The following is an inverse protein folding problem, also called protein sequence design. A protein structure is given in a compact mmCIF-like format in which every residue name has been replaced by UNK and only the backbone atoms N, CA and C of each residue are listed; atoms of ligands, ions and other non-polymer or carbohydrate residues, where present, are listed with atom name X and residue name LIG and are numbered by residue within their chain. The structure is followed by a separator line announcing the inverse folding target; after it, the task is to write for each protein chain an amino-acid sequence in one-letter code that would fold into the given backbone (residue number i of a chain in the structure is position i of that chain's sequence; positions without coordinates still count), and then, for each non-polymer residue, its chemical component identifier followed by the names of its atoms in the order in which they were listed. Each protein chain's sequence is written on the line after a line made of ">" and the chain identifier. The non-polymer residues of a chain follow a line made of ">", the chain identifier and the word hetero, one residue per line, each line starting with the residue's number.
data_IF_850585544097
#
_entry.id   IF_850585544097
#
_cell.length_a   1.000
_cell.length_b   1.000
_cell.length_c   1.000
_cell.angle_alpha   90.00
_cell.angle_beta   90.00
_cell.angle_gamma   90.00
#
_symmetry.space_group_name_H-M   'P 1'
#
loop_
_entity.id
_entity.type
_entity.pdbx_description
1 polymer ?
#
# COMPACT_ATOMS: atom_id res chain seq x y z
N UNK A 1 -7.80 4.64 27.94
CA UNK A 1 -6.40 3.51 27.98
C UNK A 1 -6.91 2.66 26.88
N UNK A 2 -6.26 3.22 25.13
CA UNK A 2 -6.64 2.24 24.13
C UNK A 2 -4.76 1.63 23.41
N UNK A 3 -5.52 0.17 23.55
CA UNK A 3 -4.19 -0.04 22.72
C UNK A 3 -4.78 -1.51 21.81
N UNK A 4 -4.13 -1.88 20.80
CA UNK A 4 -4.40 -2.78 19.43
C UNK A 4 -5.33 -2.55 18.31
N UNK A 5 -4.47 -2.32 17.62
CA UNK A 5 -5.29 -3.13 15.98
C UNK A 5 -3.79 -3.32 15.41
N UNK A 6 -2.72 -3.75 15.47
CA UNK A 6 -2.02 -4.53 14.59
C UNK A 6 -0.73 -4.91 15.86
N UNK A 7 -0.76 -5.39 17.00
CA UNK A 7 0.09 -5.42 17.69
C UNK A 7 0.04 -7.01 18.23
N UNK A 8 -1.05 -7.58 18.71
CA UNK A 8 -1.14 -8.65 18.92
C UNK A 8 -2.13 -9.88 18.48
N UNK A 9 -1.69 -10.26 17.17
CA UNK A 9 -2.39 -11.44 16.74
C UNK A 9 -1.42 -12.77 16.88
N UNK A 10 -1.31 -13.44 17.69
CA UNK A 10 -0.33 -14.70 17.78
C UNK A 10 -0.51 -15.95 16.96
N UNK A 11 0.24 -16.27 16.21
CA UNK A 11 0.32 -17.09 15.00
C UNK A 11 -0.40 -18.57 15.52
N UNK A 12 -1.94 -18.73 15.13
CA UNK A 12 -2.77 -20.15 15.65
C UNK A 12 -3.11 -20.77 14.54
N UNK A 13 -2.24 -21.96 15.40
CA UNK A 13 -2.29 -23.39 14.85
C UNK A 13 -2.86 -23.74 13.45
N UNK A 14 -2.01 -25.09 13.35
CA UNK A 14 -2.12 -26.05 12.32
C UNK A 14 -3.14 -27.06 12.07
N UNK A 15 -4.17 -27.10 11.25
CA UNK A 15 -5.25 -27.93 11.53
C UNK A 15 -4.78 -29.28 10.92
N UNK A 16 -4.47 -29.80 12.35
CA UNK A 16 -4.49 -31.58 12.18
C UNK A 16 -4.40 -31.80 13.70
N UNK A 17 -5.88 -31.47 14.36
CA UNK A 17 -5.92 -32.57 15.26
C UNK A 17 -7.45 -32.57 15.08
N UNK A 18 -7.86 -34.00 15.77
CA UNK A 18 -9.06 -34.69 15.40
C UNK A 18 -10.41 -34.06 16.02
N UNK A 19 -11.81 -33.44 15.40
CA UNK A 19 -12.59 -32.93 16.75
C UNK A 19 -13.60 -33.89 17.22
N UNK A 20 -13.90 -33.70 18.63
CA UNK A 20 -14.82 -33.95 19.02
C UNK A 20 -15.89 -33.91 18.88
N UNK A 21 -17.04 -35.01 19.02
CA UNK A 21 -18.29 -35.04 19.05
C UNK A 21 -18.88 -33.81 20.07
N UNK A 22 -20.36 -33.47 19.95
CA UNK A 22 -21.63 -32.98 20.66
C UNK A 22 -21.25 -31.68 20.95
N UNK A 23 -22.82 -30.98 20.92
CA UNK A 23 -22.96 -29.75 21.09
C UNK A 23 -23.23 -29.61 22.54
N UNK A 24 -22.71 -28.62 23.23
CA UNK A 24 -23.09 -27.18 24.16
C UNK A 24 -21.78 -26.88 24.63
N UNK A 25 -21.69 -25.80 24.73
CA UNK A 25 -21.32 -24.59 25.74
C UNK A 25 -21.98 -23.53 26.09
N UNK A 26 -21.67 -23.91 27.25
CA UNK A 26 -22.00 -23.22 28.72
C UNK A 26 -21.27 -21.86 28.72
N UNK A 27 -21.38 -20.42 28.41
CA UNK A 27 -20.03 -19.78 29.07
C UNK A 27 -20.78 -19.02 30.55
N UNK A 28 -19.85 -19.54 31.59
CA UNK A 28 -19.84 -18.61 33.14
C UNK A 28 -18.96 -17.60 32.85
N UNK A 29 -19.46 -16.56 33.23
CA UNK A 29 -18.96 -15.21 33.35
C UNK A 29 -18.62 -15.29 35.11
N UNK A 30 -17.51 -15.11 35.34
CA UNK A 30 -16.98 -14.45 36.56
C UNK A 30 -17.39 -13.03 37.04
N UNK A 31 -17.91 -12.88 37.85
CA UNK A 31 -18.43 -12.13 38.35
C UNK A 31 -17.24 -11.34 39.82
N UNK A 32 -16.61 -9.76 39.40
CA UNK A 32 -16.08 -9.76 39.70
C UNK A 32 -16.94 -7.74 40.71
N UNK A 33 -16.64 -8.33 41.60
CA UNK A 33 -17.51 -7.14 42.37
C UNK A 33 -16.30 -5.81 42.85
N UNK A 34 -17.04 -4.66 41.94
CA UNK A 34 -15.98 -3.34 42.74
C UNK A 34 -16.90 -2.36 42.90
N UNK A 35 -16.65 -2.25 44.68
CA UNK A 35 -17.29 -1.22 45.28
C UNK A 35 -16.87 0.06 45.23
N UNK A 36 -17.62 0.80 44.36
CA UNK A 36 -17.24 2.15 44.16
C UNK A 36 -17.76 3.21 45.31
N UNK A 37 -16.94 4.23 45.49
CA UNK A 37 -16.93 5.19 46.99
C UNK A 37 -18.06 6.01 46.49
N UNK A 38 -18.86 6.67 47.16
CA UNK A 38 -20.13 7.74 47.15
C UNK A 38 -19.77 8.81 46.46
N UNK A 39 -18.98 9.11 45.70
CA UNK A 39 -18.44 10.78 44.92
C UNK A 39 -18.61 10.67 43.92
N UNK A 40 -18.67 9.68 43.12
CA UNK A 40 -19.27 10.13 41.64
C UNK A 40 -20.45 10.18 41.05
N UNK A 41 -21.22 10.08 42.12
CA UNK A 41 -23.07 10.49 41.49
C UNK A 41 -22.81 12.11 41.75
N UNK A 42 -22.84 12.16 40.13
CA UNK A 42 -23.26 13.95 39.22
C UNK A 42 -22.45 13.91 37.77
N UNK A 43 -23.17 12.97 37.38
CA UNK A 43 -23.85 13.19 35.63
C UNK A 43 -24.34 12.15 34.75
N UNK A 44 -25.21 11.53 35.38
CA UNK A 44 -26.32 10.61 35.20
C UNK A 44 -27.39 11.49 35.20
N UNK A 45 -28.12 12.78 34.43
CA UNK A 45 -28.90 12.51 34.34
C UNK A 45 -29.26 13.19 32.76
N UNK A 46 -28.96 12.93 31.70
CA UNK A 46 -29.47 13.09 30.31
C UNK A 46 -29.16 11.57 29.37
N UNK A 47 -30.17 11.01 28.52
CA UNK A 47 -30.19 9.92 28.29
C UNK A 47 -30.92 8.78 28.94
N UNK A 48 -31.50 8.53 29.81
CA UNK A 48 -32.40 7.93 30.16
C UNK A 48 -34.16 8.22 30.10
N UNK A 49 -34.36 8.18 28.30
CA UNK A 49 -35.69 7.99 27.95
C UNK A 49 -35.96 8.37 26.56
N UNK A 50 -36.53 7.26 25.81
CA UNK A 50 -37.07 6.75 24.64
C UNK A 50 -36.15 5.34 24.26
N UNK A 51 -35.64 4.32 25.23
CA UNK A 51 -35.96 2.72 24.46
C UNK A 51 -37.17 2.17 24.11
N UNK A 52 -37.80 2.48 23.82
CA UNK A 52 -39.83 2.03 23.52
C UNK A 52 -39.88 3.04 22.26
N UNK A 53 -39.05 3.12 21.24
CA UNK A 53 -40.42 2.97 19.75
C UNK A 53 -38.86 3.49 18.77
N UNK A 54 -38.47 2.20 18.64
CA UNK A 54 -37.70 1.35 17.74
C UNK A 54 -37.62 0.38 17.24
N UNK A 55 -38.77 -0.47 17.28
CA UNK A 55 -39.29 -1.71 16.49
C UNK A 55 -40.51 -2.21 15.46
N UNK A 56 -40.87 -1.07 14.91
CA UNK A 56 -41.58 -1.00 13.76
C UNK A 56 -41.25 0.26 12.93
N UNK A 57 -40.30 0.06 12.36
CA UNK A 57 -39.99 0.77 11.03
C UNK A 57 -38.93 0.37 10.40
N UNK A 58 -38.78 -0.80 9.84
CA UNK A 58 -38.13 -1.39 9.07
C UNK A 58 -38.66 -2.76 8.01
N UNK A 59 -40.16 -2.64 8.00
CA UNK A 59 -40.62 -3.79 6.73
C UNK A 59 -41.01 -2.81 5.55
N UNK A 60 -41.13 -1.79 5.25
CA UNK A 60 -41.77 -0.45 4.34
C UNK A 60 -40.49 0.05 3.70
N UNK A 61 -39.60 -0.02 3.62
CA UNK A 61 -38.12 0.53 2.57
C UNK A 61 -38.05 -0.77 1.78
N UNK A 62 -38.04 -1.82 1.95
CA UNK A 62 -37.83 -3.22 1.11
C UNK A 62 -38.70 -3.02 -0.08
N UNK A 63 -39.73 -2.68 0.29
CA UNK A 63 -41.08 -3.50 -0.95
C UNK A 63 -41.66 -1.64 -1.77
N UNK A 64 -40.63 -0.72 -1.13
CA UNK A 64 -40.67 0.64 -2.53
C UNK A 64 -39.76 0.84 -2.99
N UNK A 65 -38.34 -0.46 -3.22
CA UNK A 65 -37.70 -0.37 -4.44
C UNK A 65 -37.52 -1.22 -5.48
N UNK A 66 -38.46 -2.25 -5.11
CA UNK A 66 -38.33 -2.99 -6.54
C UNK A 66 -39.74 -2.68 -7.36
N UNK A 67 -40.41 -1.60 -7.08
CA UNK A 67 -41.54 -0.96 -8.23
C UNK A 67 -41.11 -0.19 -9.17
N UNK A 68 -39.56 0.05 -9.22
CA UNK A 68 -38.97 0.93 -10.28
C UNK A 68 -38.20 0.42 -10.89
N UNK A 69 -38.14 -0.32 -11.67
CA UNK A 69 -37.23 -0.96 -13.08
C UNK A 69 -37.64 -0.20 -13.87
N UNK A 70 -36.66 0.76 -14.70
CA UNK A 70 -36.88 1.30 -16.56
C UNK A 70 -35.75 -0.07 -17.01
N UNK A 71 -36.76 -0.52 -18.05
CA UNK A 71 -35.93 -1.80 -18.52
C UNK A 71 -35.01 -0.78 -19.71
N UNK A 72 -33.72 -1.17 -19.44
CA UNK A 72 -32.64 -0.41 -20.41
C UNK A 72 -31.84 -1.40 -21.40
N UNK A 73 -32.09 -1.50 -22.57
CA UNK A 73 -31.68 -2.37 -23.85
C UNK A 73 -30.17 -2.39 -23.22
N UNK A 74 -29.27 -3.76 -23.81
CA UNK A 74 -27.88 -4.44 -23.91
C UNK A 74 -27.93 -3.97 -25.39
N UNK A 75 -26.61 -3.31 -25.19
CA UNK A 75 -26.47 -3.34 -26.72
C UNK A 75 -25.93 -4.68 -27.16
N UNK A 76 -25.42 -5.16 -28.16
CA UNK A 76 -24.49 -6.32 -28.56
C UNK A 76 -23.46 -5.48 -28.85
N UNK A 77 -22.33 -5.71 -28.46
CA UNK A 77 -21.22 -5.52 -28.88
C UNK A 77 -20.49 -6.46 -29.33
N UNK A 78 -20.33 -6.88 -30.70
CA UNK A 78 -19.58 -7.67 -31.55
C UNK A 78 -17.99 -7.58 -30.85
N UNK A 79 -17.26 -8.57 -30.52
CA UNK A 79 -15.70 -8.29 -30.62
C UNK A 79 -15.46 -8.17 -32.08
N UNK A 80 -14.38 -6.75 -32.12
CA UNK A 80 -13.88 -6.43 -33.04
C UNK A 80 -12.33 -6.93 -33.08
N UNK A 81 -11.43 -7.40 -33.97
CA UNK A 81 -9.86 -8.14 -33.15
C UNK A 81 -9.15 -6.89 -34.30
N UNK A 82 -8.92 -6.07 -33.15
CA UNK A 82 -7.84 -5.57 -33.91
C UNK A 82 -6.17 -5.73 -33.71
N UNK A 83 -6.03 -6.56 -34.90
CA UNK A 83 -4.47 -6.66 -35.05
C UNK A 83 -3.52 -5.45 -35.47
N UNK A 84 -2.94 -5.38 -34.77
CA UNK A 84 -1.82 -4.83 -35.18
C UNK A 84 -1.16 -4.59 -36.43
N UNK A 85 -0.80 -3.73 -37.14
CA UNK A 85 0.05 -4.01 -38.35
C UNK A 85 1.65 -3.54 -37.76
N UNK A 86 1.97 -4.76 -38.18
CA UNK A 86 3.61 -4.80 -38.34
C UNK A 86 4.28 -3.49 -38.88
N UNK A 87 5.20 -2.50 -38.79
CA UNK A 87 5.42 -2.06 -40.12
C UNK A 87 7.07 -2.29 -40.08
N UNK A 88 6.96 -2.44 -41.43
CA UNK A 88 8.73 -3.07 -41.63
C UNK A 88 9.69 -1.82 -42.04
N UNK A 89 10.85 -2.20 -41.01
CA UNK A 89 11.90 -1.23 -40.85
C UNK A 89 12.22 -0.78 -42.68
N UNK A 90 12.20 0.61 -43.05
CA UNK A 90 13.06 0.90 -43.99
C UNK A 90 12.17 2.01 -44.82
N UNK A 91 12.78 2.97 -44.52
CA UNK A 91 13.10 4.40 -45.64
C UNK A 91 13.27 5.70 -44.52
N UNK A 92 14.23 5.85 -44.35
CA UNK A 92 14.98 7.57 -43.99
C UNK A 92 14.76 8.47 -45.44
N UNK A 93 13.79 8.95 -45.02
CA UNK A 93 13.74 10.46 -46.31
C UNK A 93 14.27 11.73 -45.42
N UNK A 94 14.95 12.68 -46.01
CA UNK A 94 15.50 13.29 -45.79
C UNK A 94 15.25 14.70 -45.88
N UNK A 95 15.42 15.80 -44.49
CA UNK A 95 15.13 16.94 -44.72
C UNK A 95 14.76 17.69 -45.63
N UNK A 96 14.07 18.48 -45.41
CA UNK A 96 13.40 19.99 -46.20
C UNK A 96 13.08 20.78 -45.14
N UNK A 97 14.55 21.60 -45.14
CA UNK A 97 14.17 22.99 -43.77
C UNK A 97 13.28 23.98 -44.84
N UNK A 98 12.63 24.73 -44.38
CA UNK A 98 12.30 26.60 -44.97
C UNK A 98 12.16 26.92 -43.55
N UNK A 99 12.91 28.35 -43.85
CA UNK A 99 13.20 29.05 -42.87
C UNK A 99 11.76 29.53 -42.61
N UNK A 100 11.28 30.12 -41.45
CA UNK A 100 10.82 31.41 -41.33
C UNK A 100 11.03 32.07 -39.62
N UNK A 101 11.24 33.07 -39.44
CA UNK A 101 11.80 33.74 -37.98
C UNK A 101 10.37 34.14 -37.05
N UNK A 102 10.58 33.29 -36.33
CA UNK A 102 9.93 33.79 -34.96
C UNK A 102 10.40 33.00 -33.86
N UNK A 103 11.67 33.18 -33.50
CA UNK A 103 12.04 32.07 -32.53
C UNK A 103 12.18 32.72 -31.26
N UNK A 104 12.17 34.22 -31.08
CA UNK A 104 12.38 34.25 -29.57
C UNK A 104 11.38 33.95 -28.45
N UNK A 105 10.24 34.51 -29.36
CA UNK A 105 9.45 34.49 -27.75
C UNK A 105 8.60 33.08 -28.12
N UNK A 106 8.85 32.35 -29.16
CA UNK A 106 8.59 30.86 -29.30
C UNK A 106 9.71 30.05 -28.26
N UNK A 107 10.81 30.25 -28.06
CA UNK A 107 11.75 29.69 -27.21
C UNK A 107 11.78 29.82 -25.80
N UNK A 108 11.14 31.53 -25.53
CA UNK A 108 11.01 31.42 -24.31
C UNK A 108 9.71 31.02 -23.75
N UNK A 109 8.57 31.12 -24.41
CA UNK A 109 7.22 29.84 -24.16
C UNK A 109 7.72 28.97 -23.75
N UNK A 110 8.52 27.90 -24.61
CA UNK A 110 9.02 26.52 -24.52
C UNK A 110 10.20 26.38 -23.59
N UNK A 111 11.00 27.47 -23.20
CA UNK A 111 12.12 27.59 -21.89
C UNK A 111 10.98 27.66 -20.64
N UNK A 112 10.09 28.18 -20.79
CA UNK A 112 9.36 28.67 -19.57
C UNK A 112 8.36 27.14 -19.34
N UNK A 113 8.29 26.36 -20.51
CA UNK A 113 6.83 25.57 -20.26
C UNK A 113 8.30 24.15 -19.72
N UNK A 114 9.06 24.24 -20.42
CA UNK A 114 10.18 23.06 -20.19
C UNK A 114 10.57 23.18 -18.59
N UNK A 115 10.90 24.46 -17.84
CA UNK A 115 11.03 25.04 -16.96
C UNK A 115 9.87 24.18 -15.95
N UNK A 116 8.32 24.64 -16.18
CA UNK A 116 7.75 24.08 -15.21
C UNK A 116 7.50 22.80 -15.30
N UNK A 117 7.68 21.95 -16.50
CA UNK A 117 7.18 20.76 -16.84
C UNK A 117 8.47 19.94 -15.93
N UNK A 118 9.65 20.69 -15.42
CA UNK A 118 10.90 20.38 -14.72
C UNK A 118 10.49 19.93 -13.47
N UNK A 119 9.66 21.37 -13.19
CA UNK A 119 9.61 21.39 -11.77
C UNK A 119 8.58 20.88 -11.01
N UNK A 120 7.45 20.06 -11.86
CA UNK A 120 6.71 18.94 -11.22
C UNK A 120 6.93 17.73 -11.32
N UNK A 121 7.74 17.26 -12.35
CA UNK A 121 8.67 15.96 -12.47
C UNK A 121 9.40 15.66 -11.38
N UNK A 122 10.58 16.53 -10.84
CA UNK A 122 11.06 16.37 -9.95
C UNK A 122 10.59 16.59 -8.64
N UNK A 123 9.51 16.77 -8.32
CA UNK A 123 8.65 16.74 -6.94
C UNK A 123 7.97 15.56 -6.80
N UNK A 124 7.41 15.07 -7.75
CA UNK A 124 6.68 13.53 -7.35
C UNK A 124 7.25 12.33 -7.71
N UNK A 125 7.33 11.38 -6.93
CA UNK A 125 8.28 10.48 -7.43
C UNK A 125 6.80 9.08 -7.83
N UNK A 126 6.99 8.06 -8.72
CA UNK A 126 6.50 7.02 -8.63
C UNK A 126 7.33 6.20 -7.54
N UNK A 127 6.48 5.61 -7.06
CA UNK A 127 7.64 4.97 -6.31
C UNK A 127 6.41 3.44 -5.66
N UNK A 128 5.55 3.07 -6.44
CA UNK A 128 4.98 1.34 -6.64
C UNK A 128 4.36 1.58 -8.29
N UNK A 129 4.03 0.24 -8.17
CA UNK A 129 3.19 -0.04 -9.84
C UNK A 129 2.12 0.83 -9.68
N UNK A 130 1.96 2.07 -9.06
CA UNK A 130 0.58 2.82 -9.40
C UNK A 130 1.03 4.37 -9.76
N UNK A 131 0.75 4.67 -11.18
CA UNK A 131 1.33 6.13 -11.26
C UNK A 131 0.20 7.36 -11.03
N UNK A 132 -1.01 6.91 -10.78
CA UNK A 132 -1.70 7.95 -10.11
C UNK A 132 -1.64 8.87 -9.75
N UNK A 133 -1.57 10.28 -9.75
CA UNK A 133 -1.50 11.22 -8.31
C UNK A 133 -1.75 11.26 -7.24
N UNK A 134 -2.72 10.16 -6.64
CA UNK A 134 -2.98 9.80 -5.04
C UNK A 134 -1.68 8.74 -4.84
N UNK A 135 -1.15 8.26 -5.65
CA UNK A 135 -0.01 7.28 -5.28
C UNK A 135 1.48 7.81 -5.29
N UNK A 136 1.95 9.08 -5.81
CA UNK A 136 2.73 9.44 -6.23
C UNK A 136 3.09 10.33 -4.73
N UNK A 137 5.01 10.10 -4.06
CA UNK A 137 5.67 10.18 -3.45
C UNK A 137 5.87 12.04 -3.91
N UNK A 138 5.23 13.06 -2.73
CA UNK A 138 5.77 14.15 -2.49
C UNK A 138 6.90 14.53 -1.94
N UNK A 139 8.34 14.72 -2.58
CA UNK A 139 9.44 14.53 -2.11
C UNK A 139 9.42 15.88 -1.25
N UNK A 140 8.93 17.23 -1.36
CA UNK A 140 9.11 18.04 -0.47
C UNK A 140 8.44 18.08 0.77
N UNK A 141 7.99 16.67 0.93
CA UNK A 141 7.02 16.26 2.25
C UNK A 141 8.51 16.04 2.84
N UNK A 142 9.47 15.46 2.44
CA UNK A 142 10.26 14.54 2.76
C UNK A 142 11.81 15.52 3.68
N UNK A 143 12.03 15.19 4.68
CA UNK A 143 14.11 16.00 4.76
C UNK A 143 15.14 15.16 3.30
N UNK A 144 16.09 15.44 3.16
CA UNK A 144 16.97 15.34 2.64
C UNK A 144 17.21 13.50 2.42
N UNK A 145 17.96 13.25 3.83
CA UNK A 145 18.20 11.53 3.70
C UNK A 145 16.79 10.81 3.32
N UNK A 146 15.78 11.12 3.09
CA UNK A 146 14.48 10.48 2.90
C UNK A 146 14.01 10.48 1.80
N UNK A 147 14.21 11.57 0.94
CA UNK A 147 14.35 12.13 -0.26
C UNK A 147 15.69 11.43 -1.57
N UNK A 148 16.31 11.32 -0.64
CA UNK A 148 17.73 10.71 -1.18
C UNK A 148 17.41 8.97 -1.72
N UNK A 149 17.09 8.30 -0.08
CA UNK A 149 16.81 6.86 -0.42
C UNK A 149 15.24 6.96 -1.18
N UNK A 150 14.56 7.32 -1.42
CA UNK A 150 13.57 7.27 -2.34
C UNK A 150 13.69 7.11 -3.29
N UNK A 151 14.96 8.06 -3.68
CA UNK A 151 15.14 8.41 -5.37
C UNK A 151 16.11 6.93 -5.74
N UNK A 152 16.43 6.64 -4.83
CA UNK A 152 17.78 5.43 -5.09
C UNK A 152 16.78 4.26 -4.88
N UNK A 153 15.68 3.90 -4.33
CA UNK A 153 14.30 2.92 -4.38
C UNK A 153 13.75 3.06 -5.58
N UNK A 154 13.86 3.85 -6.52
CA UNK A 154 12.88 3.87 -7.87
C UNK A 154 13.71 2.81 -8.72
N UNK A 155 14.73 2.12 -8.01
CA UNK A 155 15.49 1.62 -8.55
C UNK A 155 15.54 -0.16 -8.00
N UNK A 156 14.65 -0.16 -7.53
CA UNK A 156 14.18 -1.52 -6.75
C UNK A 156 14.02 -2.37 -7.66
N UNK A 157 14.67 -3.57 -7.58
CA UNK A 157 13.88 -4.83 -8.93
C UNK A 157 14.19 -5.98 -7.86
N UNK A 158 13.19 -6.76 -7.95
CA UNK A 158 13.34 -8.28 -7.62
C UNK A 158 14.46 -9.41 -8.55
N UNK A 159 15.23 -9.82 -7.72
CA UNK A 159 16.56 -10.49 -8.42
C UNK A 159 15.81 -12.19 -8.70
N UNK A 160 14.86 -12.29 -7.55
CA UNK A 160 14.86 -14.27 -7.53
C UNK A 160 12.94 -14.54 -8.23
N UNK A 161 12.63 -15.78 -8.48
CA UNK A 161 11.42 -16.14 -9.29
C UNK A 161 10.96 -16.64 -7.95
N UNK A 162 11.79 -16.81 -6.84
CA UNK A 162 11.13 -17.35 -5.68
C UNK A 162 10.68 -16.79 -4.39
N UNK A 163 10.74 -15.37 -4.50
CA UNK A 163 10.90 -14.35 -3.73
C UNK A 163 9.48 -14.47 -2.66
N UNK A 164 8.27 -15.22 -2.91
CA UNK A 164 7.40 -15.68 -2.13
C UNK A 164 7.86 -16.10 -0.64
N UNK A 165 9.25 -16.78 -0.87
CA UNK A 165 9.38 -17.38 -0.10
C UNK A 165 11.41 -17.32 0.20
N UNK A 166 12.11 -16.73 -0.56
CA UNK A 166 13.30 -16.67 -0.44
C UNK A 166 13.71 -15.76 0.96
N UNK A 167 15.04 -15.80 1.30
CA UNK A 167 15.15 -14.29 2.35
C UNK A 167 15.22 -13.28 1.93
N UNK A 168 14.51 -12.07 2.52
CA UNK A 168 14.18 -10.76 2.54
C UNK A 168 15.52 -9.91 1.54
N UNK A 169 16.32 -10.07 2.23
CA UNK A 169 17.58 -9.35 1.97
C UNK A 169 18.22 -10.06 0.63
N UNK A 170 18.13 -11.19 0.53
CA UNK A 170 18.52 -11.45 -1.13
C UNK A 170 17.81 -11.59 -2.45
N UNK A 171 16.66 -10.98 -1.64
CA UNK A 171 15.70 -11.23 -2.87
C UNK A 171 15.44 -9.72 -3.62
N UNK A 172 16.10 -8.91 -3.11
CA UNK A 172 16.11 -7.65 -3.74
C UNK A 172 17.73 -6.99 -3.96
N UNK A 173 18.02 -6.14 -4.95
CA UNK A 173 19.18 -5.47 -5.36
C UNK A 173 19.60 -4.56 -4.51
N UNK A 174 18.96 -4.48 -3.17
CA UNK A 174 19.76 -3.78 -2.03
C UNK A 174 21.17 -3.25 -2.19
N UNK A 175 22.07 -3.74 -2.79
CA UNK A 175 23.50 -3.63 -2.84
C UNK A 175 23.52 -2.17 -3.61
N UNK A 176 22.73 -2.68 -4.75
CA UNK A 176 22.59 -1.89 -6.67
C UNK A 176 21.73 -0.39 -5.51
N UNK A 177 20.94 -0.37 -4.65
CA UNK A 177 20.19 0.59 -4.28
C UNK A 177 21.21 1.60 -3.37
N UNK A 178 22.54 0.97 -2.05
CA UNK A 178 22.72 1.62 -1.44
C UNK A 178 24.21 2.12 -2.33
N UNK A 179 24.95 1.90 -3.46
CA UNK A 179 25.46 2.48 -4.44
C UNK A 179 24.87 3.24 -4.57
N UNK A 180 23.36 3.28 -5.35
CA UNK A 180 22.96 4.54 -5.84
C UNK A 180 22.50 6.06 -5.06
N UNK A 181 22.61 5.44 -3.46
CA UNK A 181 21.87 6.20 -2.23
C UNK A 181 23.77 6.88 -2.14
N UNK A 182 24.69 6.21 -2.51
CA UNK A 182 26.35 6.90 -1.30
C UNK A 182 26.07 7.45 -3.23
N UNK A 183 26.11 7.27 -4.62
CA UNK A 183 26.51 8.11 -5.55
C UNK A 183 25.58 9.70 -5.45
N UNK A 184 24.21 9.31 -5.07
CA UNK A 184 23.08 10.47 -5.21
C UNK A 184 23.59 11.87 -3.49
N UNK A 185 23.91 10.98 -2.57
CA UNK A 185 24.39 11.59 -1.18
C UNK A 185 25.63 12.64 -1.81
N UNK A 186 26.84 11.66 -2.26
CA UNK A 186 27.58 12.57 -3.17
C UNK A 186 27.22 13.96 -4.06
N UNK A 187 26.38 13.44 -4.79
CA UNK A 187 25.98 14.59 -5.92
C UNK A 187 25.29 15.95 -5.52
N UNK A 188 24.62 15.38 -4.38
CA UNK A 188 24.21 16.74 -3.30
C UNK A 188 25.09 17.33 -2.45
N UNK A 189 25.93 16.93 -2.45
CA UNK A 189 26.99 17.29 -1.23
C UNK A 189 26.11 17.17 -0.07
N UNK A 190 25.61 15.79 0.11
CA UNK A 190 24.99 15.24 1.39
C UNK A 190 25.69 14.57 2.26
N UNK A 191 26.08 14.98 3.39
CA UNK A 191 27.37 14.23 4.78
C UNK A 191 26.07 13.42 5.40
N UNK A 192 25.71 12.06 4.84
CA UNK A 192 25.29 11.21 5.10
C UNK A 192 25.78 10.82 6.58
N UNK A 193 24.16 10.58 7.41
CA UNK A 193 24.83 10.28 9.29
C UNK A 193 24.05 8.62 9.10
N UNK A 194 24.47 7.89 10.23
CA UNK A 194 23.78 6.98 10.19
C UNK A 194 21.90 7.06 10.39
N UNK A 195 21.25 6.82 9.22
CA UNK A 195 19.80 6.55 9.83
C UNK A 195 18.89 4.96 9.40
N UNK A 196 17.99 5.19 10.02
CA UNK A 196 17.49 3.99 10.10
C UNK A 196 16.33 3.89 9.79
N UNK A 197 15.75 2.93 8.52
CA UNK A 197 14.28 2.97 7.71
C UNK A 197 13.65 1.53 8.44
N UNK A 198 12.51 1.63 7.81
CA UNK A 198 11.57 0.99 8.39
C UNK A 198 10.84 -0.32 7.46
N UNK A 199 11.00 -1.44 7.53
CA UNK A 199 10.87 -2.15 5.85
C UNK A 199 9.16 -3.14 6.94
N UNK A 200 8.28 -2.92 6.03
CA UNK A 200 7.42 -3.87 6.20
C UNK A 200 7.42 -4.80 4.86
N UNK A 201 7.31 -6.58 5.52
CA UNK A 201 7.34 -7.71 4.75
C UNK A 201 6.08 -8.58 4.73
N UNK A 202 4.64 -8.31 3.62
CA UNK A 202 4.20 -8.75 3.45
C UNK A 202 4.11 -10.23 2.79
N UNK A 203 4.30 -11.48 3.23
CA UNK A 203 4.11 -13.05 2.71
C UNK A 203 2.36 -13.33 2.72
N UNK A 204 2.02 -13.58 1.77
CA UNK A 204 0.51 -14.42 1.84
C UNK A 204 1.09 -15.83 0.73
N UNK A 205 -0.42 -16.14 1.09
CA UNK A 205 -0.78 -17.24 0.22
C UNK A 205 -2.02 -17.34 0.05
N UNK A 206 -2.50 -17.00 -1.32
CA UNK A 206 -4.16 -17.42 -1.87
C UNK A 206 -4.36 -18.71 -2.09
N UNK A 207 -5.53 -19.20 -2.19
CA UNK A 207 -6.17 -20.55 -2.78
C UNK A 207 -5.97 -20.77 -3.82
N UNK A 208 -5.45 -21.41 -4.53
CA UNK A 208 -5.35 -21.64 -6.17
C UNK A 208 -6.37 -21.29 -6.81
N UNK A 209 -7.46 -22.04 -6.66
CA UNK A 209 -8.65 -21.57 -6.75
C UNK A 209 -8.99 -20.32 -6.90
N UNK A 210 -8.87 -19.40 -5.96
CA UNK A 210 -9.16 -18.06 -5.81
C UNK A 210 -8.27 -16.64 -6.85
N UNK A 211 -7.02 -17.55 -7.25
CA UNK A 211 -6.29 -16.81 -7.57
C UNK A 211 -6.52 -15.61 -9.09
N UNK A 212 -7.80 -16.22 -9.29
CA UNK A 212 -8.51 -15.76 -10.63
C UNK A 212 -9.59 -14.60 -10.47
N UNK A 213 -9.86 -14.47 -9.00
CA UNK A 213 -10.08 -13.20 -8.48
C UNK A 213 -9.11 -12.33 -7.40
N UNK A 214 -7.93 -12.38 -7.76
CA UNK A 214 -7.16 -11.73 -6.95
C UNK A 214 -6.97 -10.36 -7.18
N UNK A 215 -7.56 -9.90 -8.86
CA UNK A 215 -8.24 -8.34 -8.87
C UNK A 215 -8.98 -7.55 -7.55
N UNK A 216 -9.05 -8.05 -7.05
CA UNK A 216 -10.44 -7.89 -5.90
C UNK A 216 -9.74 -7.49 -4.81
N UNK A 217 -8.50 -8.07 -4.46
CA UNK A 217 -7.69 -8.00 -3.67
C UNK A 217 -6.40 -6.64 -4.36
N UNK A 218 -6.47 -6.50 -5.10
CA UNK A 218 -5.85 -5.48 -5.92
C UNK A 218 -6.64 -3.98 -5.87
N UNK A 219 -7.63 -4.10 -5.78
CA UNK A 219 -8.51 -2.58 -5.43
C UNK A 219 -8.34 -2.50 -4.34
N UNK A 220 -8.53 -3.06 -3.03
CA UNK A 220 -8.26 -2.96 -1.75
C UNK A 220 -6.80 -2.39 -1.62
N UNK A 221 -5.70 -3.18 -2.22
CA UNK A 221 -4.72 -2.39 -2.07
C UNK A 221 -4.25 -1.15 -2.50
N UNK A 222 -4.69 -0.95 -3.40
CA UNK A 222 -4.88 0.10 -4.37
C UNK A 222 -5.34 1.09 -3.83
N UNK A 223 -6.70 1.20 -2.49
CA UNK A 223 -7.22 2.19 -2.08
C UNK A 223 -6.26 1.83 -0.42
N UNK A 224 -5.99 1.11 0.03
CA UNK A 224 -4.92 1.18 1.31
C UNK A 224 -3.69 2.12 1.00
N UNK A 225 -3.38 1.94 -0.66
CA UNK A 225 -1.65 2.60 -0.76
C UNK A 225 -1.93 4.30 -0.67
N UNK A 226 -2.90 4.76 -1.39
CA UNK A 226 -3.26 5.68 -1.54
C UNK A 226 -3.55 6.60 -0.23
N UNK A 227 -4.16 6.08 0.57
CA UNK A 227 -4.10 6.46 2.08
C UNK A 227 -2.87 6.11 2.76
N UNK A 228 -2.02 5.43 2.57
CA UNK A 228 -0.78 5.67 3.05
C UNK A 228 0.17 6.34 2.60
N UNK A 229 0.17 7.06 1.07
CA UNK A 229 0.50 7.91 0.48
C UNK A 229 0.25 9.12 1.09
N UNK A 230 -0.81 9.48 1.39
CA UNK A 230 -1.36 10.68 2.13
C UNK A 230 -1.13 10.65 3.42
N UNK A 231 -0.76 9.73 4.20
CA UNK A 231 -0.66 9.76 5.48
C UNK A 231 0.94 10.32 5.73
N UNK A 232 2.11 10.13 4.53
CA UNK A 232 3.10 10.56 4.78
C UNK A 232 3.94 9.70 5.03
N UNK A 233 5.48 9.88 5.38
CA UNK A 233 6.49 9.01 5.44
C UNK A 233 7.03 7.78 5.07
N UNK A 234 5.59 7.78 4.00
CA UNK A 234 5.81 5.85 2.96
C UNK A 234 7.07 6.25 1.90
N UNK A 235 7.80 5.40 1.46
CA UNK A 235 9.16 5.52 0.79
C UNK A 235 9.30 5.34 -0.64
N UNK A 236 8.04 3.81 -0.45
CA UNK A 236 8.36 2.84 -1.52
C UNK A 236 7.46 1.91 -1.39
N UNK A 237 6.83 1.32 -2.43
CA UNK A 237 5.97 -0.17 -2.31
C UNK A 237 6.14 -0.85 -3.73
N UNK A 238 6.29 -2.18 -3.39
CA UNK A 238 6.31 -3.19 -4.31
C UNK A 238 5.44 -4.42 -3.91
N UNK A 239 4.73 -5.26 -5.14
CA UNK A 239 4.24 -6.48 -4.92
C UNK A 239 4.67 -7.16 -6.00
N UNK A 240 4.03 -8.79 -5.62
CA UNK A 240 4.55 -9.90 -7.00
C UNK A 240 3.57 -9.89 -7.15
N UNK A 241 3.46 -11.26 -8.29
CA UNK A 241 2.27 -11.71 -8.83
C UNK A 241 1.90 -13.59 -8.09
N UNK A 242 1.36 -13.59 -7.51
CA UNK A 242 0.87 -14.94 -6.86
C UNK A 242 1.66 -16.39 -7.57
N UNK A 243 2.32 -16.89 -7.27
CA UNK A 243 3.35 -18.36 -7.76
C UNK A 243 2.19 -19.00 -8.41
N UNK A 244 2.81 -20.04 -8.73
CA UNK A 244 2.29 -21.38 -8.82
C UNK A 244 1.51 -21.77 -7.68
N UNK A 245 1.73 -21.59 -6.49
CA UNK A 245 0.79 -22.26 -5.65
C UNK A 245 0.71 -20.83 -4.79
N UNK A 246 0.04 -20.10 -5.31
CA UNK A 246 -0.71 -18.52 -4.80
C UNK A 246 0.17 -17.59 -3.71
N UNK A 247 0.99 -18.02 -3.58
CA UNK A 247 2.34 -17.43 -2.67
C UNK A 247 2.82 -16.08 -3.52
N UNK A 248 2.56 -15.26 -2.66
CA UNK A 248 3.10 -13.76 -3.08
C UNK A 248 4.17 -12.88 -2.11
N UNK A 249 4.45 -11.91 -2.01
CA UNK A 249 5.15 -11.18 -1.14
C UNK A 249 4.49 -9.48 -1.80
N UNK A 250 4.36 -8.27 -0.96
CA UNK A 250 4.58 -7.73 -0.78
C UNK A 250 5.06 -6.84 0.40
N UNK A 251 5.71 -5.50 -0.28
CA UNK A 251 6.71 -4.63 0.64
C UNK A 251 6.56 -3.48 0.45
N UNK A 252 7.18 -2.70 1.79
CA UNK A 252 7.00 -1.19 1.36
C UNK A 252 7.97 -0.58 3.03
N UNK A 253 8.78 0.21 2.23
CA UNK A 253 9.70 1.07 2.78
C UNK A 253 9.40 2.28 3.62
N UNK A 254 9.36 3.01 4.90
CA UNK A 254 9.09 3.78 5.41
C UNK A 254 10.30 4.61 5.90
N UNK A 255 9.96 5.82 6.22
CA UNK A 255 11.27 6.91 7.33
C UNK A 255 11.02 6.35 8.42
N UNK A 256 9.96 5.34 8.90
CA UNK A 256 9.50 5.26 10.42
C UNK A 256 8.67 4.00 11.11
N UNK A 257 8.96 3.35 11.78
CA UNK A 257 7.77 2.21 12.01
C UNK A 257 6.40 3.20 12.92
N UNK A 258 6.62 5.01 13.29
CA UNK A 258 5.49 5.28 13.48
C UNK A 258 4.73 6.14 12.45
N UNK A 259 5.27 6.24 11.57
CA UNK A 259 4.76 6.64 10.26
C UNK A 259 3.91 5.57 9.79
N UNK A 260 4.74 4.20 9.62
CA UNK A 260 4.28 2.76 8.99
C UNK A 260 2.72 2.84 9.58
N UNK A 261 2.92 3.22 10.77
CA UNK A 261 1.66 3.07 11.98
C UNK A 261 0.58 3.56 11.55
N UNK A 262 0.62 4.84 11.56
CA UNK A 262 0.00 6.08 10.99
C UNK A 262 -0.83 5.42 9.57
N UNK A 263 0.18 5.42 8.34
CA UNK A 263 -0.63 5.01 7.63
C UNK A 263 -1.36 3.75 7.51
N UNK A 264 -1.19 3.07 8.48
CA UNK A 264 -2.34 1.61 8.53
C UNK A 264 -3.49 1.50 9.05
N UNK A 265 -3.43 2.89 9.58
CA UNK A 265 -4.84 3.28 10.41
C UNK A 265 -6.36 3.40 9.87
N UNK A 266 -6.41 3.72 8.71
CA UNK A 266 -7.05 4.37 7.72
C UNK A 266 -8.42 3.96 7.54
N UNK A 267 -9.60 4.04 7.43
CA UNK A 267 -10.44 3.14 6.62
C UNK A 267 -10.13 2.08 5.61
N UNK A 268 -9.37 2.32 4.77
CA UNK A 268 -8.88 1.53 3.33
C UNK A 268 -8.12 0.87 3.85
N UNK A 269 -7.53 0.89 4.12
CA UNK A 269 -6.10 -0.30 5.37
C UNK A 269 -6.91 -1.34 6.08
N UNK A 270 -7.87 -0.83 6.81
CA UNK A 270 -9.02 -1.78 7.77
C UNK A 270 -9.99 -2.46 6.65
N UNK A 271 -10.64 -1.93 5.75
CA UNK A 271 -11.18 -3.08 5.07
C UNK A 271 -10.05 -4.04 3.96
N UNK A 272 -8.76 -3.72 3.80
CA UNK A 272 -7.64 -4.49 3.19
C UNK A 272 -7.52 -5.49 4.15
N UNK A 273 -7.07 -5.31 5.25
CA UNK A 273 -6.77 -6.46 6.53
C UNK A 273 -8.47 -7.12 6.74
N UNK A 274 -9.22 -6.61 6.73
CA UNK A 274 -10.51 -7.20 7.29
C UNK A 274 -10.48 -8.18 5.91
N UNK A 275 -10.41 -7.87 4.66
CA UNK A 275 -10.47 -8.41 3.82
C UNK A 275 -9.51 -10.09 3.69
N UNK A 276 -8.35 -9.43 4.35
CA UNK A 276 -7.39 -10.59 4.30
C UNK A 276 -7.65 -11.55 5.57
N UNK A 277 -8.27 -11.78 5.85
CA UNK A 277 -8.63 -12.93 7.20
C UNK A 277 -9.46 -13.72 6.50
N UNK A 278 -9.74 -13.79 5.32
CA UNK A 278 -11.05 -14.17 4.27
C UNK A 278 -10.22 -14.61 3.05
N UNK A 279 -9.38 -13.82 2.40
CA UNK A 279 -8.94 -14.23 0.96
C UNK A 279 -7.36 -15.28 1.37
N UNK A 280 -6.98 -15.11 1.98
CA UNK A 280 -5.58 -15.42 2.68
C UNK A 280 -6.09 -16.89 3.00
N UNK A 281 -5.12 -18.35 2.91
CA UNK A 281 -5.03 -19.27 3.62
C UNK A 281 -3.98 -19.00 4.26
N UNK A 282 -2.42 -18.28 4.51
CA UNK A 282 -1.63 -18.18 4.94
C UNK A 282 -1.32 -16.80 5.06
N UNK A 283 -0.65 -16.00 6.11
CA UNK A 283 -0.19 -14.47 6.20
C UNK A 283 0.99 -14.81 6.99
N UNK A 284 1.90 -13.74 6.46
CA UNK A 284 2.90 -13.57 7.78
C UNK A 284 2.98 -12.01 7.33
N UNK A 285 3.34 -10.82 8.56
CA UNK A 285 4.20 -9.98 8.52
C UNK A 285 5.25 -9.82 9.53
N UNK A 286 6.52 -9.64 8.55
CA UNK A 286 7.80 -9.12 8.88
C UNK A 286 8.14 -7.85 9.35
N UNK A 287 8.70 -7.99 10.15
CA UNK A 287 9.44 -6.08 10.03
C UNK A 287 10.74 -6.22 10.59
N UNK A 288 11.00 -5.09 9.45
CA UNK A 288 12.82 -4.71 9.44
C UNK A 288 12.85 -3.08 9.45
N UNK A 289 14.55 -3.80 9.75
CA UNK A 289 14.80 -2.42 10.07
C UNK A 289 16.27 -2.62 8.70
N UNK A 290 15.97 -1.32 7.41
CA UNK A 290 17.69 -1.09 6.77
C UNK A 290 18.05 -0.06 7.67
N UNK A 291 18.98 -0.16 8.34
CA UNK A 291 20.17 0.67 9.23
C UNK A 291 21.14 1.09 7.96
N UNK A 292 21.66 2.13 7.39
CA UNK A 292 22.45 2.89 6.74
C UNK A 292 23.47 3.74 7.13
N UNK A 293 24.65 2.87 7.43
CA UNK A 293 25.77 3.83 8.80
C UNK A 293 26.32 5.02 7.38
N UNK A 294 27.00 5.28 8.48
CA UNK A 294 27.48 7.16 8.02
C UNK A 294 28.40 6.93 6.42
N UNK A 295 28.40 7.79 5.81
CA UNK A 295 28.75 8.41 4.80
C UNK A 295 28.49 6.98 3.31
N UNK A 296 27.18 6.23 3.98
CA UNK A 296 26.74 4.94 3.21
C UNK A 296 28.01 4.17 3.26
N UNK A 297 28.53 3.33 4.09
CA UNK A 297 29.89 2.95 4.07
C UNK A 297 29.75 1.66 3.95
N UNK A 298 28.47 1.32 4.88
CA UNK A 298 27.81 -0.39 5.09
C UNK A 298 26.62 -0.33 5.25
N UNK A 299 25.55 -1.07 5.14
CA UNK A 299 24.36 -1.32 5.59
C UNK A 299 24.06 -2.92 6.12
N UNK A 300 23.01 -2.56 6.46
CA UNK A 300 22.34 -3.89 6.74
C UNK A 300 20.87 -4.01 7.12
N UNK A 301 20.30 -5.34 6.79
CA UNK A 301 18.85 -5.56 7.08
C UNK A 301 18.58 -6.39 8.13
N UNK A 302 18.03 -6.29 9.03
CA UNK A 302 17.46 -7.12 10.27
C UNK A 302 16.20 -7.24 10.61
N UNK A 303 16.36 -7.88 11.64
CA UNK A 303 14.45 -7.98 12.35
C UNK A 303 14.52 -6.69 12.79
N UNK A 304 13.60 -6.15 12.78
CA UNK A 304 12.67 -4.83 13.81
C UNK A 304 12.46 -5.63 15.24
N UNK A 305 12.88 -4.86 16.33
CA UNK A 305 13.16 -4.85 17.70
C UNK A 305 12.10 -3.94 18.12
N UNK A 306 11.15 -3.83 19.37
CA UNK A 306 10.31 -2.42 19.65
C UNK A 306 11.01 -2.03 20.64
#
# INVERSE_FOLDING_TARGET
>A
MSWYLFGQLRPGRSFLDPLPSSNSYIFDFPVGSFMLSLEDIKLISFLQSSIHLFKYQFSFLYNFLESIRPEIPIPSYTMAAVASPILPFDDVERFAVSDELDSSASLQALILDSKAHSSSEDRYLIVSPYDEKPHLLDLETLDTPNQLLARALVGLKCLREDYATAPYVETFNWQEIIDTLRELAKNFDHKWREESFYIVVFRSQVPPETVAHYSDLGVLDKAAHAEATESGGFLKYWFGVPDKNGRNLATCVWRSSQDAKIGSVGPHHRAAANAARHMYTEWKIERLRLLVKDNVEEWEIEQWVD
#
